data_IF_218194985102
#
_entry.id   IF_218194985102
#
_cell.length_a   1.000
_cell.length_b   1.000
_cell.length_c   1.000
_cell.angle_alpha   90.00
_cell.angle_beta   90.00
_cell.angle_gamma   90.00
#
_symmetry.space_group_name_H-M   'P 1'
#
loop_
_entity.id
_entity.type
_entity.pdbx_description
1 polymer ?
#
# COMPACT_ATOMS: atom_id res chain seq x y z
N UNK A 1 20.14 -5.49 0.33
CA UNK A 1 18.70 -4.99 -0.69
C UNK A 1 17.33 -5.19 0.43
N UNK A 2 17.09 -4.55 0.84
CA UNK A 2 15.64 -4.69 1.46
C UNK A 2 14.70 -5.55 0.79
N UNK A 3 14.20 -6.60 0.42
CA UNK A 3 12.84 -7.23 0.08
C UNK A 3 12.02 -6.61 0.69
N UNK A 4 11.44 -6.40 0.00
CA UNK A 4 9.55 -5.77 0.37
C UNK A 4 8.94 -6.31 -1.24
N UNK A 5 7.58 -6.89 -1.09
CA UNK A 5 6.86 -7.21 -1.87
C UNK A 5 5.57 -6.63 -1.38
N UNK A 6 4.92 -6.66 -2.57
CA UNK A 6 2.80 -6.43 -2.61
C UNK A 6 2.18 -8.11 -2.23
N UNK A 7 1.46 -8.04 -1.27
CA UNK A 7 1.00 -9.08 -0.79
C UNK A 7 -0.20 -9.18 -1.33
N UNK A 8 -1.07 -8.14 -0.89
CA UNK A 8 -2.76 -8.35 -0.97
C UNK A 8 -3.63 -6.51 -1.82
N UNK A 9 -4.32 -6.78 -1.96
CA UNK A 9 -5.23 -5.19 -2.22
C UNK A 9 -6.62 -6.14 -1.67
N UNK A 10 -6.60 -5.59 -0.55
CA UNK A 10 -8.27 -6.28 0.23
C UNK A 10 -9.26 -4.93 -0.35
N UNK A 11 -10.58 -5.15 -0.89
CA UNK A 11 -11.39 -4.21 -0.84
C UNK A 11 -12.40 -3.90 0.06
N UNK A 12 -12.70 -5.28 1.19
CA UNK A 12 -13.36 -5.09 2.49
C UNK A 12 -12.40 -5.85 3.68
N UNK A 13 -12.49 -5.65 4.36
CA UNK A 13 -11.94 -6.01 5.65
C UNK A 13 -12.13 -7.52 6.05
N UNK A 14 -12.95 -8.43 5.43
CA UNK A 14 -12.88 -9.57 5.14
C UNK A 14 -11.80 -9.91 4.48
N UNK A 15 -11.20 -9.29 3.33
CA UNK A 15 -10.32 -9.56 1.91
C UNK A 15 -9.01 -9.45 2.94
N UNK A 16 -9.09 -8.86 3.89
CA UNK A 16 -7.82 -8.53 4.65
C UNK A 16 -6.52 -9.63 5.33
N UNK A 17 -5.08 -9.86 5.16
CA UNK A 17 -4.57 -10.78 5.77
C UNK A 17 -5.00 -10.83 7.08
N UNK A 18 -4.10 -11.72 8.02
CA UNK A 18 -4.46 -12.17 9.11
C UNK A 18 -3.59 -11.16 9.50
N UNK A 19 -4.08 -10.32 11.00
CA UNK A 19 -2.80 -9.44 11.66
C UNK A 19 -2.38 -10.69 12.46
N UNK A 20 -0.68 -10.64 11.87
CA UNK A 20 -0.02 -11.55 12.41
C UNK A 20 1.18 -11.37 13.26
N UNK A 21 1.38 -9.44 12.70
CA UNK A 21 2.36 -8.87 13.41
C UNK A 21 1.87 -7.62 13.58
N UNK A 22 2.92 -6.57 14.20
CA UNK A 22 3.03 -5.52 14.10
C UNK A 22 2.57 -4.57 12.70
N UNK A 23 1.66 -4.07 12.19
CA UNK A 23 1.53 -3.03 10.91
C UNK A 23 1.40 -1.73 11.34
N UNK A 24 2.01 -1.40 10.09
CA UNK A 24 2.41 0.65 10.24
C UNK A 24 1.79 0.99 8.78
N UNK A 25 0.37 1.82 9.00
CA UNK A 25 -0.73 2.19 7.91
C UNK A 25 -0.35 4.09 7.69
N UNK A 26 -0.30 4.13 6.26
CA UNK A 26 -0.27 4.95 6.17
C UNK A 26 -2.02 5.71 5.24
N UNK A 27 -2.32 6.24 5.90
CA UNK A 27 -3.69 7.27 5.73
C UNK A 27 -3.18 8.93 5.39
N UNK A 28 -4.55 9.13 4.18
CA UNK A 28 -4.19 10.45 3.66
C UNK A 28 -5.16 10.59 2.45
N UNK A 29 -5.51 11.92 2.36
CA UNK A 29 -6.20 12.32 1.14
C UNK A 29 -5.71 11.33 -0.57
N UNK A 30 -4.16 11.85 -0.75
CA UNK A 30 -3.58 11.82 -1.63
C UNK A 30 -3.46 10.41 -2.22
N UNK A 31 -3.24 9.30 -2.75
CA UNK A 31 -3.38 8.57 -3.06
C UNK A 31 -1.56 8.47 -3.93
N UNK A 32 -1.23 9.43 -4.56
CA UNK A 32 -0.05 9.80 -5.07
C UNK A 32 1.14 10.02 -4.15
N UNK A 33 0.77 10.50 -3.06
CA UNK A 33 1.40 10.97 -1.94
C UNK A 33 2.00 10.20 -1.08
N UNK A 34 0.97 9.23 -0.86
CA UNK A 34 0.79 7.59 -0.09
C UNK A 34 1.93 6.85 -0.49
N UNK A 35 1.69 6.66 -2.14
CA UNK A 35 2.37 5.62 -3.07
C UNK A 35 3.64 5.97 -2.81
N UNK A 36 3.99 7.28 -2.97
CA UNK A 36 5.44 7.85 -2.70
C UNK A 36 6.01 7.73 -1.59
N UNK A 37 5.96 7.89 -0.67
CA UNK A 37 5.79 7.98 0.80
C UNK A 37 6.49 6.15 1.34
N UNK A 38 5.38 5.28 0.77
CA UNK A 38 5.97 4.19 0.75
C UNK A 38 7.20 3.59 -0.01
N UNK A 39 7.25 4.00 -1.29
CA UNK A 39 8.38 4.00 -2.48
C UNK A 39 9.68 4.28 -1.43
N UNK A 40 9.37 5.75 -1.28
CA UNK A 40 10.93 6.54 -0.57
C UNK A 40 11.27 5.27 0.62
N UNK A 41 10.17 4.91 1.64
CA UNK A 41 10.49 4.08 3.13
C UNK A 41 11.31 2.64 2.50
N UNK A 42 10.43 1.92 1.61
CA UNK A 42 10.93 0.82 1.30
C UNK A 42 12.18 0.62 -0.58
N UNK A 43 13.06 2.08 0.00
CA UNK A 43 13.47 2.74 -1.33
C UNK A 43 13.63 1.52 -2.28
N UNK A 44 12.10 1.62 -2.97
CA UNK A 44 11.45 0.92 -4.77
C UNK A 44 10.82 2.37 -5.07
N UNK A 45 11.11 1.90 -6.44
CA UNK A 45 10.57 2.74 -7.40
C UNK A 45 9.44 3.20 -7.95
N UNK A 46 8.79 1.69 -7.64
CA UNK A 46 7.44 1.12 -8.31
C UNK A 46 6.58 -0.05 -7.51
N UNK A 47 7.01 0.23 -6.14
CA UNK A 47 6.61 -0.78 -4.96
C UNK A 47 4.59 -0.47 -5.24
N UNK A 48 4.53 0.72 -5.38
CA UNK A 48 2.92 1.02 -4.62
C UNK A 48 2.43 2.00 -6.11
N UNK A 49 1.70 1.61 -6.76
CA UNK A 49 1.50 2.56 -7.80
C UNK A 49 1.04 3.97 -7.59
N UNK A 50 1.83 4.83 -8.19
CA UNK A 50 0.85 6.12 -8.31
C UNK A 50 0.13 6.52 -9.41
N UNK A 51 -1.34 6.41 -9.23
CA UNK A 51 -2.55 6.92 -10.37
C UNK A 51 -2.63 8.42 -9.65
N UNK A 52 -2.43 9.19 -11.11
CA UNK A 52 -3.02 10.65 -11.12
C UNK A 52 -5.24 10.37 -10.95
N UNK A 53 -5.12 8.92 -11.76
CA UNK A 53 -6.39 8.68 -12.23
C UNK A 53 -6.92 8.67 -10.61
N UNK A 54 -8.12 8.95 -10.49
CA UNK A 54 -9.34 8.86 -9.26
C UNK A 54 -9.84 7.51 -9.68
N UNK A 55 -9.62 6.41 -9.18
CA UNK A 55 -10.94 5.09 -9.10
C UNK A 55 -11.54 5.06 -8.11
N UNK A 56 -12.98 4.40 -8.34
CA UNK A 56 -14.00 4.73 -7.76
C UNK A 56 -14.38 3.61 -6.52
N UNK A 57 -13.54 2.48 -6.42
CA UNK A 57 -13.29 1.66 -5.27
C UNK A 57 -11.44 1.76 -4.99
N UNK A 58 -11.42 2.48 -3.57
CA UNK A 58 -10.55 2.29 -2.52
C UNK A 58 -9.74 0.96 -2.36
N UNK A 59 -8.69 0.26 -2.50
CA UNK A 59 -8.09 -1.18 -1.61
C UNK A 59 -7.04 -0.64 -0.75
N UNK A 60 -7.52 -1.29 0.09
CA UNK A 60 -6.22 -2.06 1.61
C UNK A 60 -4.93 -2.26 0.33
N UNK A 61 -3.98 -1.83 0.54
CA UNK A 61 -2.80 -2.16 -0.47
C UNK A 61 -1.80 -2.82 0.87
N UNK A 62 -1.72 -4.40 1.24
CA UNK A 62 -0.46 -5.02 1.56
C UNK A 62 0.94 -5.19 1.33
N UNK A 63 2.14 -4.42 2.22
CA UNK A 63 3.15 -4.89 1.60
C UNK A 63 4.23 -5.41 2.67
N UNK A 64 5.01 -6.57 2.17
CA UNK A 64 6.04 -7.44 3.12
C UNK A 64 7.61 -7.08 3.24
#
# INVERSE_FOLDING_TARGET
VRRVIFVTGAVTMEGCPPSDRGEAVFIGRSNVGKSSLVNMVTNRKSLAYTSKRPGKTQQFNFFA
#
